data_IF_057368041117
#
_entry.id   IF_057368041117
#
_cell.length_a   1.000
_cell.length_b   1.000
_cell.length_c   1.000
_cell.angle_alpha   90.00
_cell.angle_beta   90.00
_cell.angle_gamma   90.00
#
_symmetry.space_group_name_H-M   'P 1'
#
loop_
_entity.id
_entity.type
_entity.pdbx_description
1 polymer ?
#
# COMPACT_ATOMS: atom_id res chain seq x y z
N UNK A 1 4.43 -10.50 -16.55
CA UNK A 1 3.40 -10.18 -15.36
C UNK A 1 3.27 -9.23 -14.67
N UNK A 2 2.47 -8.69 -14.41
CA UNK A 2 2.35 -7.36 -13.52
C UNK A 2 2.12 -7.79 -12.22
N UNK A 3 3.46 -7.47 -11.03
CA UNK A 3 3.51 -7.76 -9.90
C UNK A 3 2.70 -6.50 -9.05
N UNK A 4 1.78 -6.81 -8.02
CA UNK A 4 1.40 -5.69 -7.37
C UNK A 4 1.54 -5.91 -5.73
N UNK A 5 2.24 -4.57 -4.67
CA UNK A 5 2.72 -5.18 -3.39
C UNK A 5 2.19 -3.86 -2.89
N UNK A 6 1.52 -3.71 -1.54
CA UNK A 6 1.19 -2.93 -0.91
C UNK A 6 1.61 -2.73 0.50
N UNK A 7 2.25 -1.73 1.09
CA UNK A 7 2.94 -1.54 2.19
C UNK A 7 2.14 -0.54 3.00
N UNK A 8 1.66 -0.64 4.82
CA UNK A 8 1.21 0.12 4.96
C UNK A 8 2.13 0.16 6.25
N UNK A 9 2.47 1.44 6.95
CA UNK A 9 2.96 1.95 8.01
C UNK A 9 2.54 1.75 9.38
N UNK A 10 2.89 0.78 10.20
CA UNK A 10 2.29 -0.07 10.98
C UNK A 10 1.31 1.24 12.19
N UNK A 11 1.59 2.72 11.98
CA UNK A 11 1.16 3.41 12.77
C UNK A 11 -0.30 3.81 11.88
N UNK A 12 -0.06 3.92 10.96
CA UNK A 12 -1.43 4.27 9.99
C UNK A 12 -2.65 2.87 10.52
N UNK A 13 -2.17 1.64 10.45
CA UNK A 13 -2.86 0.61 11.23
C UNK A 13 -3.20 1.19 12.79
N UNK A 14 -2.46 1.26 13.65
CA UNK A 14 -2.66 2.06 15.09
C UNK A 14 -4.00 2.90 15.13
N UNK A 15 -3.56 4.10 13.95
CA UNK A 15 -4.86 4.95 14.07
C UNK A 15 -5.75 4.42 13.83
N UNK A 16 -5.76 3.90 12.68
CA UNK A 16 -7.52 3.22 12.11
C UNK A 16 -8.12 2.59 12.88
N UNK A 17 -7.18 1.42 13.61
CA UNK A 17 -7.57 0.84 14.71
C UNK A 17 -8.17 1.54 15.95
N UNK A 18 -7.48 2.78 16.18
CA UNK A 18 -8.14 3.71 17.72
C UNK A 18 -9.10 4.46 17.26
N UNK A 19 -9.69 5.01 16.02
CA UNK A 19 -10.12 5.72 15.18
C UNK A 19 -11.73 5.12 15.74
N UNK A 20 -11.74 4.08 14.90
CA UNK A 20 -13.00 2.95 14.43
C UNK A 20 -13.64 2.62 16.00
N UNK A 21 -12.89 2.18 16.91
CA UNK A 21 -13.83 2.44 18.03
C UNK A 21 -14.36 3.55 19.08
N UNK A 22 -14.12 4.74 18.53
CA UNK A 22 -13.70 5.96 18.75
C UNK A 22 -15.51 6.61 18.24
N UNK A 23 -15.54 6.03 17.30
CA UNK A 23 -17.06 6.49 16.85
C UNK A 23 -18.57 5.95 17.10
N UNK A 24 -19.31 6.33 17.14
CA UNK A 24 -20.90 5.74 17.32
C UNK A 24 -21.39 5.08 15.91
N UNK A 25 -20.40 5.41 14.85
CA UNK A 25 -21.39 5.26 13.28
C UNK A 25 -19.88 4.53 12.38
N UNK A 26 -20.07 4.12 11.63
CA UNK A 26 -19.63 4.01 10.69
C UNK A 26 -17.71 4.85 9.98
N UNK A 27 -16.81 4.51 10.13
CA UNK A 27 -15.92 5.66 9.97
C UNK A 27 -15.30 5.90 8.51
N UNK A 28 -15.32 6.41 8.17
CA UNK A 28 -14.58 6.90 6.64
C UNK A 28 -13.26 7.86 6.47
N UNK A 29 -12.20 7.93 5.18
CA UNK A 29 -10.98 8.28 5.33
C UNK A 29 -10.43 8.11 3.71
N UNK A 30 -9.31 9.21 4.23
CA UNK A 30 -8.16 8.56 3.07
C UNK A 30 -6.93 8.54 3.05
N UNK A 31 -6.60 7.41 2.89
CA UNK A 31 -5.23 6.65 2.87
C UNK A 31 -4.40 7.86 2.02
N UNK A 32 -3.03 8.76 1.75
CA UNK A 32 -2.17 9.11 1.82
C UNK A 32 -1.20 7.54 1.12
N UNK A 33 -0.94 7.75 -0.04
CA UNK A 33 0.16 6.50 -0.42
C UNK A 33 1.04 7.31 -1.51
N UNK A 34 1.97 6.99 -1.69
CA UNK A 34 2.71 6.66 -2.73
C UNK A 34 3.25 5.80 -3.84
N UNK A 35 2.89 5.70 -4.80
CA UNK A 35 2.88 4.35 -5.77
C UNK A 35 4.35 4.73 -6.60
N UNK A 36 4.89 3.64 -6.78
CA UNK A 36 6.23 3.28 -7.31
C UNK A 36 6.80 2.09 -8.21
N UNK A 37 6.75 2.46 -9.38
CA UNK A 37 6.93 1.23 -9.83
C UNK A 37 8.50 0.88 -10.22
N UNK A 38 8.74 -0.34 -10.32
CA UNK A 38 10.41 -0.75 -9.95
C UNK A 38 10.42 -2.10 -10.82
N UNK A 39 11.42 -1.82 -11.86
CA UNK A 39 11.54 -2.89 -12.76
C UNK A 39 12.51 -4.09 -11.94
N UNK A 40 12.04 -5.33 -11.95
CA UNK A 40 12.37 -6.27 -11.39
C UNK A 40 13.35 -7.22 -12.59
N UNK A 41 14.84 -7.26 -12.44
CA UNK A 41 14.91 -8.32 -14.06
C UNK A 41 15.47 -9.79 -12.75
N UNK A 42 14.61 -10.67 -13.13
CA UNK A 42 15.09 -11.69 -12.74
C UNK A 42 16.34 -12.26 -13.59
N UNK A 43 17.08 -12.26 -12.93
CA UNK A 43 18.55 -13.42 -13.56
C UNK A 43 17.92 -14.83 -13.47
N UNK A 44 17.09 -15.37 -14.69
CA UNK A 44 17.46 -17.30 -15.23
C UNK A 44 18.15 -17.52 -15.78
N UNK A 45 18.63 -18.77 -15.69
CA UNK A 45 19.66 -19.51 -16.27
C UNK A 45 19.17 -19.92 -17.71
N UNK A 46 17.71 -19.74 -17.82
CA UNK A 46 17.17 -19.91 -19.38
C UNK A 46 17.52 -18.34 -20.21
N UNK A 47 17.50 -18.36 -21.28
CA UNK A 47 18.08 -17.74 -22.21
C UNK A 47 17.01 -16.88 -22.27
N UNK A 48 15.82 -15.95 -21.58
CA UNK A 48 14.71 -15.39 -21.78
C UNK A 48 14.79 -14.37 -20.43
N UNK A 49 15.40 -13.01 -20.70
CA UNK A 49 15.29 -12.01 -19.72
C UNK A 49 13.49 -11.89 -19.37
N UNK A 50 13.37 -12.14 -18.70
CA UNK A 50 11.82 -11.91 -18.42
C UNK A 50 11.73 -10.54 -17.24
N UNK A 51 11.54 -9.34 -17.83
CA UNK A 51 11.77 -8.25 -17.10
C UNK A 51 10.36 -8.46 -16.55
N UNK A 52 10.15 -8.36 -15.09
CA UNK A 52 8.79 -7.57 -14.64
C UNK A 52 8.64 -6.30 -14.09
N UNK A 53 7.63 -6.07 -13.90
CA UNK A 53 7.42 -4.45 -13.04
C UNK A 53 6.70 -4.63 -12.34
N UNK A 54 7.39 -4.74 -10.67
CA UNK A 54 6.62 -4.65 -9.47
C UNK A 54 6.02 -3.21 -9.20
N UNK A 55 4.97 -2.91 -9.02
CA UNK A 55 4.28 -1.94 -8.48
C UNK A 55 4.31 -2.07 -6.85
N UNK A 56 4.81 -1.10 -6.25
CA UNK A 56 4.51 -1.03 -5.16
C UNK A 56 3.91 0.48 -4.38
N UNK A 57 2.58 -0.40 -3.64
CA UNK A 57 2.01 0.87 -3.29
C UNK A 57 2.56 1.06 -1.49
N UNK A 58 2.86 2.70 -1.17
CA UNK A 58 3.11 2.61 -0.05
C UNK A 58 2.44 3.80 1.20
N UNK A 59 1.22 2.84 1.97
CA UNK A 59 0.67 3.63 2.58
C UNK A 59 1.45 4.69 3.76
N UNK A 60 1.44 5.88 3.68
CA UNK A 60 2.00 6.88 4.42
C UNK A 60 1.16 7.72 5.50
N UNK A 61 -0.06 7.50 5.22
CA UNK A 61 -1.00 8.13 6.91
C UNK A 61 -2.73 7.77 5.92
N UNK A 62 -3.66 7.96 7.48
CA UNK A 62 -4.48 7.89 7.09
C UNK A 62 -5.43 9.02 7.56
N UNK A 63 -5.97 9.70 7.29
CA UNK A 63 -6.53 10.94 7.35
C UNK A 63 -8.20 10.90 7.39
N UNK A 64 -9.05 10.69 8.78
CA UNK A 64 -10.29 10.41 9.20
C UNK A 64 -11.19 11.74 8.34
N UNK A 65 -12.12 11.10 7.99
CA UNK A 65 -13.39 12.27 7.77
C UNK A 65 -14.08 12.84 8.71
N UNK A 66 -14.19 13.83 9.55
CA UNK A 66 -15.19 13.80 10.54
C UNK A 66 -16.53 14.74 9.99
N UNK A 67 -17.94 14.07 10.09
CA UNK A 67 -19.04 14.46 9.93
C UNK A 67 -19.34 15.62 11.08
#
# INVERSE_FOLDING_TARGET
MVEESTSVLGLCVDQLALHHPSTVCDTEGFLLEEVKGEAKNSITDSQMDDVEVVHTTDIQKYIPCFF
#
